data_IF_538842790459
#
_entry.id   IF_538842790459
#
_cell.length_a   1.000
_cell.length_b   1.000
_cell.length_c   1.000
_cell.angle_alpha   90.00
_cell.angle_beta   90.00
_cell.angle_gamma   90.00
#
_symmetry.space_group_name_H-M   'P 1'
#
loop_
_entity.id
_entity.type
_entity.pdbx_description
1 polymer ?
#
# COMPACT_ATOMS: atom_id res chain seq x y z
N UNK A 1 33.68 -35.52 35.17
CA UNK A 1 34.38 -34.93 35.04
C UNK A 1 34.45 -33.56 36.14
N UNK A 2 33.93 -33.06 37.09
CA UNK A 2 34.27 -31.99 37.53
C UNK A 2 34.41 -32.48 39.15
N UNK A 3 34.34 -33.83 39.50
CA UNK A 3 35.46 -33.61 40.66
C UNK A 3 36.57 -34.00 40.38
N UNK A 4 37.24 -34.72 38.81
CA UNK A 4 38.55 -34.48 38.79
C UNK A 4 39.37 -32.87 38.94
N UNK A 5 38.68 -31.73 38.34
CA UNK A 5 39.28 -30.49 38.55
C UNK A 5 39.98 -29.75 39.51
N UNK A 6 39.13 -30.56 40.81
CA UNK A 6 38.77 -29.83 41.97
C UNK A 6 39.93 -31.25 43.05
N UNK A 7 39.64 -32.59 42.53
CA UNK A 7 40.81 -33.03 43.59
C UNK A 7 41.81 -33.46 42.96
N UNK A 8 42.53 -32.99 41.95
CA UNK A 8 43.69 -32.65 41.50
C UNK A 8 44.89 -32.12 41.69
N UNK A 9 44.15 -30.50 42.18
CA UNK A 9 44.91 -29.64 42.54
C UNK A 9 45.24 -29.78 44.07
N UNK A 10 44.13 -30.73 44.99
CA UNK A 10 43.86 -30.90 46.33
C UNK A 10 44.81 -31.75 46.41
N UNK A 11 44.89 -32.91 45.79
CA UNK A 11 45.90 -34.20 45.92
C UNK A 11 47.04 -34.02 45.40
N UNK A 12 46.92 -33.13 44.70
CA UNK A 12 48.67 -32.55 44.41
C UNK A 12 49.29 -31.88 45.60
N UNK A 13 48.59 -31.08 46.08
CA UNK A 13 49.17 -30.62 47.29
C UNK A 13 49.57 -31.54 48.53
N UNK A 14 49.03 -32.47 48.83
CA UNK A 14 48.70 -33.38 49.37
C UNK A 14 49.94 -34.57 49.49
N UNK A 15 50.10 -34.83 47.73
CA UNK A 15 51.08 -35.81 47.41
C UNK A 15 52.80 -35.27 47.63
N UNK A 16 52.64 -33.57 47.35
CA UNK A 16 53.83 -33.33 47.43
C UNK A 16 54.24 -32.71 48.70
N UNK A 17 53.03 -32.40 49.96
CA UNK A 17 53.66 -32.06 51.11
C UNK A 17 54.23 -33.16 52.34
N UNK A 18 53.41 -34.16 51.15
CA UNK A 18 53.76 -35.90 52.13
C UNK A 18 55.42 -36.73 51.86
N UNK A 19 56.10 -36.06 50.60
CA UNK A 19 57.36 -36.48 50.11
C UNK A 19 58.53 -35.40 50.80
N UNK A 20 59.52 -36.22 51.26
CA UNK A 20 60.12 -35.56 52.27
C UNK A 20 61.19 -35.01 51.52
N UNK A 21 62.01 -35.09 50.25
CA UNK A 21 62.41 -34.15 49.59
C UNK A 21 61.59 -32.84 49.11
N UNK A 22 60.22 -32.79 49.67
CA UNK A 22 59.69 -31.35 49.16
C UNK A 22 59.93 -30.34 50.62
N UNK A 23 60.34 -31.02 52.27
CA UNK A 23 60.76 -30.56 53.09
C UNK A 23 62.47 -30.30 53.33
N UNK A 24 63.18 -30.75 52.56
CA UNK A 24 64.59 -30.59 52.23
C UNK A 24 64.39 -29.23 51.25
N UNK A 25 63.53 -28.67 50.57
CA UNK A 25 64.07 -27.21 49.57
C UNK A 25 64.49 -26.15 50.59
N UNK A 26 64.40 -24.80 50.11
CA UNK A 26 64.50 -23.55 50.82
C UNK A 26 63.20 -23.50 50.87
N UNK A 27 62.74 -22.48 52.12
CA UNK A 27 61.65 -21.58 52.50
C UNK A 27 60.86 -21.22 51.28
N UNK A 28 61.32 -20.33 50.71
CA UNK A 28 60.98 -19.67 49.70
C UNK A 28 60.83 -20.61 48.54
N UNK A 29 61.38 -21.33 47.62
CA UNK A 29 60.37 -22.56 47.09
C UNK A 29 59.33 -23.26 47.28
N UNK A 30 59.27 -23.59 48.58
CA UNK A 30 57.79 -23.68 49.27
C UNK A 30 57.39 -23.13 49.46
N UNK A 31 57.37 -22.08 49.49
CA UNK A 31 55.92 -20.95 49.73
C UNK A 31 55.55 -20.79 48.20
N UNK A 32 56.59 -20.78 47.30
CA UNK A 32 55.81 -20.29 45.65
C UNK A 32 55.31 -21.72 45.19
N UNK A 33 56.02 -22.88 45.70
CA UNK A 33 54.89 -24.03 45.11
C UNK A 33 53.49 -23.88 45.73
N UNK A 34 53.35 -23.80 47.35
CA UNK A 34 51.75 -23.96 47.55
C UNK A 34 51.43 -22.89 46.90
N UNK A 35 51.56 -21.05 46.60
CA UNK A 35 51.28 -20.34 46.04
C UNK A 35 50.88 -20.68 44.90
N UNK A 36 51.19 -21.38 43.98
CA UNK A 36 50.68 -21.84 42.87
C UNK A 36 49.68 -22.75 42.44
N UNK A 37 49.67 -23.44 44.03
CA UNK A 37 48.65 -24.06 44.38
C UNK A 37 47.14 -24.01 44.18
N UNK A 38 47.49 -22.70 45.04
CA UNK A 38 46.12 -21.87 45.65
C UNK A 38 45.56 -21.23 44.60
N UNK A 39 46.47 -20.39 43.34
CA UNK A 39 46.36 -19.97 42.67
C UNK A 39 45.29 -20.68 41.35
N UNK A 40 45.93 -22.07 40.76
CA UNK A 40 45.92 -22.71 40.10
C UNK A 40 43.75 -23.33 40.77
N UNK A 41 43.93 -23.67 42.15
CA UNK A 41 42.58 -24.04 42.31
C UNK A 41 41.38 -22.76 42.34
N UNK A 42 42.33 -21.63 42.81
CA UNK A 42 41.34 -20.45 42.02
C UNK A 42 40.59 -20.03 40.93
N UNK A 43 41.51 -20.31 40.13
CA UNK A 43 41.25 -20.60 38.80
C UNK A 43 40.02 -21.29 38.72
N UNK A 44 40.80 -22.42 38.76
CA UNK A 44 38.90 -23.59 38.68
C UNK A 44 38.34 -23.64 38.74
N UNK A 45 38.33 -22.63 40.43
CA UNK A 45 36.97 -22.27 40.95
C UNK A 45 36.02 -21.18 40.40
N UNK A 46 36.96 -19.93 40.10
CA UNK A 46 36.17 -19.33 39.12
C UNK A 46 36.00 -19.82 37.76
N UNK A 47 36.48 -20.70 37.01
CA UNK A 47 35.92 -21.02 36.03
C UNK A 47 34.65 -21.75 35.86
N UNK A 48 34.71 -22.63 37.18
CA UNK A 48 33.41 -23.45 37.48
C UNK A 48 32.15 -22.73 37.56
N UNK A 49 32.34 -21.24 38.36
CA UNK A 49 31.62 -20.38 38.45
C UNK A 49 31.18 -19.42 37.44
N UNK A 50 32.16 -19.02 36.61
CA UNK A 50 31.47 -19.03 34.97
C UNK A 50 31.27 -19.62 33.84
N UNK A 51 31.18 -21.25 34.36
CA UNK A 51 30.36 -22.55 33.79
C UNK A 51 29.20 -22.70 34.25
N UNK A 52 28.66 -22.43 35.22
CA UNK A 52 27.40 -22.51 36.38
C UNK A 52 26.44 -20.93 36.00
N UNK A 53 27.64 -20.14 35.81
CA UNK A 53 26.69 -18.45 35.43
C UNK A 53 26.36 -18.51 33.99
N UNK A 54 26.98 -19.14 33.20
CA UNK A 54 26.69 -19.60 31.33
C UNK A 54 25.73 -20.27 31.40
N UNK A 55 25.58 -21.29 32.33
CA UNK A 55 24.25 -22.64 32.28
C UNK A 55 23.15 -21.87 33.05
N UNK A 56 23.06 -21.24 33.64
CA UNK A 56 22.54 -20.44 34.20
C UNK A 56 21.90 -19.12 33.51
N UNK A 57 22.67 -18.57 32.65
CA UNK A 57 22.56 -17.71 31.45
C UNK A 57 21.74 -18.15 30.91
N UNK A 58 22.03 -19.34 29.81
CA UNK A 58 21.53 -19.82 28.77
C UNK A 58 20.12 -20.38 29.66
N UNK A 59 19.76 -21.05 30.36
CA UNK A 59 18.53 -21.10 31.18
C UNK A 59 17.92 -19.92 31.46
N UNK A 60 18.30 -19.05 31.78
CA UNK A 60 17.10 -17.55 31.32
C UNK A 60 17.09 -17.21 30.45
N UNK A 61 18.26 -17.41 29.43
CA UNK A 61 17.71 -16.57 27.84
C UNK A 61 16.23 -17.85 27.36
N UNK A 62 16.90 -18.82 27.58
CA UNK A 62 15.56 -19.63 27.30
C UNK A 62 14.30 -19.29 27.97
N UNK A 63 13.91 -19.15 29.37
CA UNK A 63 13.02 -18.95 29.85
C UNK A 63 12.67 -17.62 29.45
N UNK A 64 13.43 -16.45 29.29
CA UNK A 64 13.15 -15.35 28.85
C UNK A 64 12.50 -15.40 27.15
N UNK A 65 13.05 -16.21 25.90
CA UNK A 65 12.55 -16.68 24.79
C UNK A 65 11.29 -17.52 25.29
N UNK A 66 10.67 -18.26 26.12
CA UNK A 66 9.36 -18.89 26.20
C UNK A 66 8.30 -17.67 26.64
N UNK A 67 8.89 -16.96 27.39
CA UNK A 67 7.87 -15.88 28.08
C UNK A 67 7.83 -14.96 26.92
N UNK A 68 8.76 -14.49 26.46
CA UNK A 68 8.27 -13.68 25.09
C UNK A 68 7.80 -14.03 24.41
N UNK A 69 8.03 -15.64 23.57
CA UNK A 69 6.75 -16.01 23.04
C UNK A 69 5.66 -16.02 23.45
N UNK A 70 5.01 -16.80 24.89
CA UNK A 70 4.17 -16.57 25.07
C UNK A 70 3.11 -15.17 25.32
N UNK A 71 3.95 -14.37 25.66
CA UNK A 71 3.79 -13.04 25.56
C UNK A 71 3.17 -12.54 24.25
N UNK A 72 3.30 -13.18 23.27
CA UNK A 72 3.82 -12.38 22.09
C UNK A 72 2.03 -13.38 21.51
N UNK A 73 1.73 -14.74 21.55
CA UNK A 73 1.09 -15.37 21.51
C UNK A 73 -0.26 -14.75 22.48
N UNK A 74 -0.33 -14.41 23.14
CA UNK A 74 -1.38 -14.17 24.24
C UNK A 74 -1.50 -12.80 23.82
N UNK A 75 -0.60 -11.31 23.21
CA UNK A 75 -1.16 -10.67 22.49
C UNK A 75 -1.79 -10.73 21.23
N UNK A 76 -1.41 -11.73 20.73
CA UNK A 76 -1.86 -12.21 19.07
C UNK A 76 -3.60 -12.17 19.51
N UNK A 77 -3.96 -13.65 19.91
CA UNK A 77 -4.90 -14.02 20.78
C UNK A 77 -5.87 -13.15 21.07
N UNK A 78 -5.35 -12.05 21.70
CA UNK A 78 -6.18 -10.98 22.18
C UNK A 78 -6.41 -9.91 20.64
N UNK A 79 -5.61 -9.41 19.80
CA UNK A 79 -5.87 -9.03 18.93
C UNK A 79 -6.64 -9.48 17.80
N UNK A 80 -6.52 -10.92 17.54
CA UNK A 80 -7.70 -12.03 16.92
C UNK A 80 -8.91 -11.77 17.52
N UNK A 81 -9.13 -11.83 18.76
CA UNK A 81 -10.66 -11.68 19.26
C UNK A 81 -10.97 -10.16 19.44
N UNK A 82 -10.39 -9.47 19.48
CA UNK A 82 -10.69 -7.79 18.82
C UNK A 82 -11.20 -7.64 17.55
N UNK A 83 -10.41 -8.17 16.75
CA UNK A 83 -10.51 -8.59 15.69
C UNK A 83 -12.11 -8.71 15.14
N UNK A 84 -12.12 -10.12 15.19
CA UNK A 84 -12.91 -10.80 15.08
C UNK A 84 -14.38 -10.01 15.91
N UNK A 85 -14.62 -9.07 17.29
CA UNK A 85 -15.34 -8.59 17.56
C UNK A 85 -16.04 -7.46 16.61
N UNK A 86 -15.11 -7.01 15.70
CA UNK A 86 -15.13 -5.50 15.05
C UNK A 86 -15.39 -6.08 13.75
N UNK A 87 -15.01 -7.66 13.38
CA UNK A 87 -16.49 -7.89 11.98
C UNK A 87 -18.09 -8.90 12.74
N UNK A 88 -17.71 -8.73 13.88
CA UNK A 88 -19.24 -8.92 14.11
C UNK A 88 -19.93 -7.55 14.30
N UNK A 89 -19.33 -6.69 14.55
CA UNK A 89 -19.60 -5.26 14.44
C UNK A 89 -20.02 -4.93 12.82
N UNK A 90 -19.00 -5.28 12.21
CA UNK A 90 -19.30 -4.79 10.45
C UNK A 90 -20.20 -5.95 9.82
N UNK A 91 -20.47 -6.83 10.18
CA UNK A 91 -21.41 -7.24 9.79
C UNK A 91 -22.86 -6.94 10.00
N UNK A 92 -23.26 -6.50 11.20
CA UNK A 92 -24.48 -5.94 11.51
C UNK A 92 -24.73 -4.59 10.45
N UNK A 93 -23.57 -3.11 10.54
CA UNK A 93 -23.38 -2.38 9.85
C UNK A 93 -23.74 -2.58 8.17
N UNK A 94 -22.83 -4.20 7.44
CA UNK A 94 -23.18 -4.73 6.25
C UNK A 94 -24.29 -4.66 5.62
N UNK A 95 -25.21 -5.46 6.67
CA UNK A 95 -26.70 -5.21 6.68
C UNK A 95 -27.71 -4.21 6.73
N UNK A 96 -27.16 -3.31 7.46
CA UNK A 96 -27.91 -2.21 6.98
C UNK A 96 -27.75 -1.17 5.63
N UNK A 97 -26.49 -1.24 5.31
CA UNK A 97 -26.18 -0.67 4.03
C UNK A 97 -26.36 -1.14 3.18
N UNK A 98 -26.94 -2.95 3.15
CA UNK A 98 -27.96 -3.64 2.16
C UNK A 98 -29.40 -3.23 2.04
N UNK A 99 -29.45 -2.99 3.35
CA UNK A 99 -31.04 -2.89 3.33
C UNK A 99 -31.48 -1.22 2.40
N UNK A 100 -30.42 -0.42 3.04
CA UNK A 100 -30.42 1.39 2.47
C UNK A 100 -30.25 0.99 0.73
N UNK A 101 -29.54 0.25 0.53
CA UNK A 101 -29.54 -0.26 -1.12
C UNK A 101 -30.34 -0.42 -1.72
N UNK A 102 -30.98 -1.25 -0.65
CA UNK A 102 -32.26 -1.44 -1.34
C UNK A 102 -33.79 -0.58 -1.56
N UNK A 103 -33.63 -0.01 -0.81
CA UNK A 103 -34.33 1.21 -0.98
C UNK A 103 -34.89 2.05 -2.07
N UNK A 104 -35.68 3.16 -2.32
CA UNK A 104 -36.13 3.85 -3.28
C UNK A 104 -34.66 5.01 -3.37
N UNK A 105 -33.58 5.27 -2.00
CA UNK A 105 -32.37 6.53 -2.35
C UNK A 105 -31.07 5.16 -2.81
N UNK A 106 -31.63 4.12 -2.43
CA UNK A 106 -30.14 3.30 -2.82
C UNK A 106 -30.68 2.84 -4.13
N UNK A 107 -31.74 2.67 -4.66
CA UNK A 107 -32.05 2.27 -6.12
C UNK A 107 -31.56 3.52 -6.87
N UNK A 108 -31.71 4.69 -6.64
CA UNK A 108 -31.44 6.16 -7.19
C UNK A 108 -29.97 6.49 -7.70
N UNK A 109 -29.44 5.92 -6.16
CA UNK A 109 -27.72 5.71 -5.97
C UNK A 109 -27.26 5.05 -6.91
N UNK A 110 -27.79 3.73 -7.47
CA UNK A 110 -27.39 2.62 -7.92
C UNK A 110 -27.67 3.15 -9.53
N UNK A 111 -28.88 3.85 -9.63
CA UNK A 111 -29.00 4.31 -11.18
C UNK A 111 -28.09 5.54 -11.67
N UNK A 112 -27.79 6.45 -10.81
CA UNK A 112 -26.25 7.31 -10.70
C UNK A 112 -25.00 6.81 -10.89
N UNK A 113 -24.94 5.73 -10.30
CA UNK A 113 -23.88 4.93 -10.62
C UNK A 113 -23.09 4.37 -12.40
N UNK A 114 -24.29 3.96 -12.39
CA UNK A 114 -24.23 3.92 -13.98
C UNK A 114 -24.01 4.51 -14.93
N UNK A 115 -24.65 5.62 -14.71
CA UNK A 115 -24.24 7.02 -15.60
C UNK A 115 -22.74 7.34 -15.59
N UNK A 116 -21.85 6.46 -14.05
CA UNK A 116 -20.52 7.17 -14.24
C UNK A 116 -20.41 8.92 -14.58
N UNK A 117 -20.97 9.43 -13.74
CA UNK A 117 -20.59 10.63 -13.58
C UNK A 117 -20.46 11.25 -11.99
N UNK A 118 -19.31 11.53 -11.45
CA UNK A 118 -18.76 11.36 -10.01
C UNK A 118 -19.48 12.06 -9.15
N UNK A 119 -20.20 13.72 -10.02
CA UNK A 119 -20.95 14.95 -9.00
C UNK A 119 -22.09 14.73 -9.22
N UNK A 120 -22.81 13.45 -9.66
CA UNK A 120 -24.43 12.84 -9.72
C UNK A 120 -25.03 11.73 -8.46
N UNK A 121 -23.22 11.54 -8.19
CA UNK A 121 -23.43 10.16 -7.38
C UNK A 121 -23.08 10.77 -5.75
N UNK A 122 -21.73 11.66 -5.65
CA UNK A 122 -20.95 11.77 -4.88
C UNK A 122 -21.43 12.16 -3.25
N UNK A 123 -22.40 13.59 -3.50
CA UNK A 123 -23.02 14.03 -2.07
C UNK A 123 -24.09 12.78 -2.14
N UNK A 124 -24.49 12.24 -2.67
CA UNK A 124 -25.86 11.23 -2.03
C UNK A 124 -25.40 10.21 -1.47
N UNK A 125 -24.22 9.77 -2.17
CA UNK A 125 -23.02 8.61 -0.99
C UNK A 125 -22.64 9.60 0.19
N UNK A 126 -21.94 9.95 -0.16
CA UNK A 126 -21.32 11.20 1.17
C UNK A 126 -21.87 11.21 1.95
N UNK A 127 -22.86 12.08 2.02
CA UNK A 127 -23.80 12.41 3.04
C UNK A 127 -24.68 11.68 3.56
N UNK A 128 -25.20 9.87 3.28
CA UNK A 128 -26.00 9.55 3.52
C UNK A 128 -25.74 8.88 5.01
N UNK A 129 -26.16 8.89 6.26
CA UNK A 129 -25.86 8.12 7.62
C UNK A 129 -25.61 6.74 7.68
N UNK A 130 -26.26 6.21 6.99
CA UNK A 130 -25.87 5.08 6.97
C UNK A 130 -24.32 4.52 6.10
N UNK A 131 -24.06 4.79 5.08
CA UNK A 131 -22.84 4.66 4.74
C UNK A 131 -22.08 5.41 5.16
N UNK A 132 -22.09 6.54 6.07
CA UNK A 132 -21.05 7.35 6.51
C UNK A 132 -20.53 6.37 7.92
N UNK A 133 -21.84 6.06 8.85
CA UNK A 133 -21.38 4.96 9.77
C UNK A 133 -20.77 3.72 9.28
N UNK A 134 -21.25 3.09 8.27
CA UNK A 134 -20.38 2.06 7.55
C UNK A 134 -18.97 1.85 7.74
N UNK A 135 -18.61 3.01 7.02
CA UNK A 135 -17.30 3.93 6.10
C UNK A 135 -16.33 3.86 7.57
N UNK A 136 -17.46 4.85 8.11
CA UNK A 136 -16.26 5.03 9.61
C UNK A 136 -15.69 3.52 10.37
N UNK A 137 -16.88 2.57 10.42
CA UNK A 137 -16.39 1.54 10.89
C UNK A 137 -15.30 0.66 10.33
N UNK A 138 -15.12 1.05 8.55
CA UNK A 138 -14.30 0.27 7.87
C UNK A 138 -12.78 1.19 8.33
N UNK A 139 -13.14 2.54 8.60
CA UNK A 139 -12.02 2.98 8.90
C UNK A 139 -11.04 2.44 9.78
N UNK A 140 -11.75 2.26 11.25
CA UNK A 140 -12.10 2.06 12.33
C UNK A 140 -10.36 0.82 12.70
N UNK A 141 -11.26 -0.29 12.12
CA UNK A 141 -11.19 -1.89 11.52
C UNK A 141 -9.83 -1.65 11.15
N UNK A 142 -9.82 -0.57 9.80
CA UNK A 142 -7.75 -0.38 9.25
C UNK A 142 -7.53 -0.16 10.11
N UNK A 143 -7.60 0.82 10.77
CA UNK A 143 -6.92 1.38 12.12
C UNK A 143 -5.63 0.40 13.10
N UNK A 144 -7.35 -0.26 13.36
CA UNK A 144 -6.87 -1.21 13.83
C UNK A 144 -5.96 -1.93 13.74
N UNK A 145 -6.04 -2.75 12.60
CA UNK A 145 -4.90 -3.47 12.17
C UNK A 145 -3.85 -3.05 12.07
N UNK A 146 -3.82 -1.79 11.90
CA UNK A 146 -2.50 -0.71 11.66
C UNK A 146 -1.68 -0.51 13.16
N UNK A 147 -2.13 0.09 13.76
CA UNK A 147 -1.62 0.42 15.18
C UNK A 147 -2.06 -0.46 15.61
N UNK A 148 -3.03 -1.31 15.82
CA UNK A 148 -3.19 -2.19 17.37
C UNK A 148 -2.44 -3.24 16.77
N UNK A 149 -1.96 -3.95 16.01
CA UNK A 149 -0.98 -5.23 15.53
C UNK A 149 -0.19 -5.60 16.63
N UNK A 150 -0.02 -7.43 16.62
CA UNK A 150 0.18 -7.79 17.69
C UNK A 150 1.74 -7.48 18.09
N UNK A 151 2.45 -7.30 16.94
CA UNK A 151 3.55 -7.31 16.43
C UNK A 151 4.35 -5.81 15.90
N UNK A 152 5.23 -5.30 16.49
CA UNK A 152 5.28 -4.28 16.31
C UNK A 152 6.45 -3.62 15.19
N UNK A 153 7.81 -4.95 15.33
CA UNK A 153 8.32 -5.55 13.65
C UNK A 153 7.65 -6.22 12.82
N UNK A 154 6.37 -6.60 12.56
CA UNK A 154 5.29 -7.42 11.73
C UNK A 154 5.86 -6.47 10.17
N UNK A 155 5.69 -7.24 9.08
CA UNK A 155 5.61 -6.79 7.68
C UNK A 155 3.87 -6.22 7.31
N UNK A 156 4.55 -5.68 6.78
CA UNK A 156 2.93 -5.11 6.14
C UNK A 156 1.96 -5.83 5.09
N UNK A 157 2.92 -7.21 4.72
CA UNK A 157 2.07 -7.93 4.20
C UNK A 157 1.45 -9.26 5.76
N UNK A 158 2.37 -8.85 6.37
CA UNK A 158 1.24 -10.11 7.35
C UNK A 158 -0.35 -8.89 7.89
N UNK A 159 -0.36 -7.83 7.93
CA UNK A 159 -1.14 -7.23 7.89
C UNK A 159 -1.93 -7.00 6.79
N UNK A 160 -2.02 -7.37 5.74
CA UNK A 160 -2.33 -7.03 4.98
C UNK A 160 -3.26 -7.85 4.63
N UNK A 161 -2.98 -9.51 5.21
CA UNK A 161 -3.87 -10.80 5.53
C UNK A 161 -4.93 -10.19 6.30
N UNK A 162 -5.49 -9.55 7.08
CA UNK A 162 -6.36 -9.22 7.66
C UNK A 162 -6.96 -8.22 7.24
N UNK A 163 -6.96 -7.11 6.29
CA UNK A 163 -7.27 -6.49 5.09
C UNK A 163 -8.43 -7.30 4.60
N UNK A 164 -7.56 -8.31 3.78
CA UNK A 164 -7.88 -8.77 2.78
C UNK A 164 -9.43 -9.33 3.82
N UNK A 165 -9.46 -10.36 4.88
CA UNK A 165 -10.42 -10.89 5.40
C UNK A 165 -12.00 -10.31 5.19
N UNK A 166 -11.40 -8.57 5.78
CA UNK A 166 -12.34 -7.82 5.95
C UNK A 166 -12.90 -7.68 4.65
N UNK A 167 -12.42 -7.62 3.30
CA UNK A 167 -12.53 -7.30 2.05
C UNK A 167 -13.56 -8.24 1.66
N UNK A 168 -13.26 -9.81 1.60
CA UNK A 168 -14.19 -10.98 1.86
C UNK A 168 -15.23 -10.73 2.17
N UNK A 169 -15.69 -10.02 2.88
CA UNK A 169 -17.12 -9.73 3.47
C UNK A 169 -18.08 -8.85 2.45
N UNK A 170 -17.59 -7.74 1.90
CA UNK A 170 -17.88 -6.61 1.52
C UNK A 170 -18.03 -6.84 -0.42
N UNK A 171 -19.77 -6.84 -0.29
CA UNK A 171 -20.12 -7.14 -1.70
C UNK A 171 -19.49 -5.89 -2.41
N UNK A 172 -19.60 -6.35 -4.01
CA UNK A 172 -18.98 -5.12 -4.81
C UNK A 172 -19.64 -3.82 -4.58
N UNK A 173 -21.13 -3.23 -4.78
CA UNK A 173 -21.52 -2.18 -4.75
C UNK A 173 -21.17 -1.29 -3.59
N UNK A 174 -20.53 -2.11 -2.42
CA UNK A 174 -20.43 -1.92 -1.36
C UNK A 174 -19.01 -1.24 -1.24
N UNK A 175 -18.35 -2.25 -2.18
CA UNK A 175 -16.91 -1.28 -2.14
C UNK A 175 -16.80 -0.35 -3.26
N UNK A 176 -17.43 0.07 -3.87
CA UNK A 176 -17.85 0.62 -5.18
C UNK A 176 -18.05 2.37 -4.26
N UNK A 177 -19.25 2.28 -2.85
CA UNK A 177 -18.98 3.58 -2.02
C UNK A 177 -18.22 3.91 -0.63
N UNK A 178 -17.31 2.37 -0.82
CA UNK A 178 -15.90 2.48 0.18
C UNK A 178 -15.39 3.63 -0.79
N UNK A 179 -14.94 3.16 -2.39
CA UNK A 179 -14.03 4.00 -2.81
C UNK A 179 -14.76 5.30 -3.30
N UNK A 180 -15.81 5.38 -3.12
CA UNK A 180 -16.34 6.95 -3.62
C UNK A 180 -16.08 7.78 -2.43
N UNK A 181 -16.20 7.43 -1.07
CA UNK A 181 -15.85 8.16 0.20
C UNK A 181 -14.29 8.26 0.50
N UNK A 182 -13.41 7.38 -0.26
CA UNK A 182 -12.19 8.15 -0.25
C UNK A 182 -11.44 8.67 -1.34
N UNK A 183 -12.49 9.61 -2.20
CA UNK A 183 -12.18 9.92 -3.00
C UNK A 183 -12.41 11.91 -2.66
N UNK A 184 -11.48 12.23 -2.72
CA UNK A 184 -11.15 13.79 -2.57
C UNK A 184 -12.32 14.45 -3.57
N UNK A 185 -13.11 14.83 -3.78
CA UNK A 185 -14.06 15.60 -4.75
C UNK A 185 -14.18 17.04 -4.35
N UNK A 186 -14.64 17.25 -3.64
CA UNK A 186 -14.86 19.29 -2.80
C UNK A 186 -13.79 19.87 -2.33
N UNK A 187 -12.55 18.96 -1.94
CA UNK A 187 -11.92 19.74 -0.61
C UNK A 187 -12.41 18.71 0.34
N UNK A 188 -11.41 19.25 1.56
CA UNK A 188 -11.98 17.85 3.14
C UNK A 188 -13.08 18.07 3.90
N UNK A 189 -14.65 17.68 2.76
CA UNK A 189 -15.90 18.06 3.23
C UNK A 189 -16.38 16.77 3.87
N UNK A 190 -15.85 15.53 3.78
CA UNK A 190 -15.78 13.73 3.78
C UNK A 190 -15.27 13.56 5.47
N UNK A 191 -16.19 13.28 6.11
CA UNK A 191 -15.50 12.37 7.48
C UNK A 191 -14.38 11.80 7.11
N UNK A 192 -13.25 11.58 7.38
CA UNK A 192 -11.86 11.25 7.31
C UNK A 192 -11.84 10.37 5.81
N UNK A 193 -11.85 11.08 4.77
CA UNK A 193 -11.84 10.43 3.31
C UNK A 193 -10.02 10.18 3.17
N UNK A 194 -9.66 11.49 3.73
CA UNK A 194 -7.86 11.31 3.37
C UNK A 194 -7.42 10.36 4.33
N UNK A 195 -7.86 10.01 5.28
CA UNK A 195 -7.53 8.67 6.09
C UNK A 195 -7.73 7.72 5.85
N UNK A 196 -9.22 7.23 5.72
CA UNK A 196 -9.47 6.20 4.53
C UNK A 196 -8.56 5.70 3.11
N UNK A 197 -8.83 6.78 2.38
CA UNK A 197 -7.79 6.47 0.82
C UNK A 197 -6.39 6.30 1.46
N UNK A 198 -5.72 7.23 2.52
CA UNK A 198 -4.36 6.43 2.94
C UNK A 198 -4.74 4.94 3.14
N UNK A 199 -5.42 4.56 4.29
CA UNK A 199 -4.92 2.93 4.46
C UNK A 199 -5.89 2.16 3.75
N UNK A 200 -7.14 2.36 2.48
CA UNK A 200 -7.31 2.02 1.62
C UNK A 200 -5.95 1.41 0.90
N UNK A 201 -5.00 2.02 0.29
CA UNK A 201 -3.42 2.49 -0.39
C UNK A 201 -2.57 1.60 0.22
N UNK A 202 -2.42 1.83 1.39
CA UNK A 202 -1.44 1.07 2.32
C UNK A 202 -1.77 -0.27 2.56
N UNK A 203 -3.06 -1.19 2.40
CA UNK A 203 -2.90 -2.08 2.39
C UNK A 203 -4.01 -2.75 0.99
N UNK A 204 -3.78 -2.44 -0.08
CA UNK A 204 -4.16 -2.25 -1.30
C UNK A 204 -5.02 -3.02 -1.63
N UNK A 205 -5.92 -2.88 -1.11
CA UNK A 205 -7.78 -2.63 -0.40
C UNK A 205 -8.11 -3.50 -2.24
N UNK A 206 -8.01 -3.24 -2.93
CA UNK A 206 -8.81 -3.33 -4.51
C UNK A 206 -7.56 -3.84 -5.39
N UNK A 207 -6.72 -4.45 -4.97
CA UNK A 207 -5.39 -4.80 -5.62
C UNK A 207 -6.52 -6.68 -6.50
N UNK A 208 -7.11 -7.49 -5.28
CA UNK A 208 -8.04 -8.23 -6.26
C UNK A 208 -9.10 -8.12 -6.46
N UNK A 209 -9.91 -7.36 -6.38
CA UNK A 209 -11.38 -7.14 -6.62
C UNK A 209 -11.10 -6.97 -8.27
N UNK A 210 -12.28 -8.03 -9.00
CA UNK A 210 -12.23 -7.54 -10.01
C UNK A 210 -13.71 -7.05 -10.29
N UNK A 211 -14.04 -6.38 -9.46
CA UNK A 211 -15.46 -5.87 -9.35
C UNK A 211 -15.17 -3.80 -9.94
N UNK A 212 -14.29 -3.74 -9.21
CA UNK A 212 -14.31 -2.25 -9.76
C UNK A 212 -14.00 -2.03 -11.39
N UNK A 213 -13.98 -3.08 -12.03
CA UNK A 213 -13.99 -3.28 -13.64
C UNK A 213 -15.51 -3.95 -14.43
N UNK A 214 -15.92 -4.18 -13.27
CA UNK A 214 -17.20 -4.80 -13.83
C UNK A 214 -18.45 -3.85 -13.63
N UNK A 215 -18.92 -2.95 -12.01
CA UNK A 215 -19.78 -2.66 -11.89
C UNK A 215 -20.07 -0.94 -12.69
N UNK A 216 -19.16 -0.57 -13.00
CA UNK A 216 -19.20 1.07 -13.59
C UNK A 216 -19.36 0.69 -15.13
N UNK A 217 -19.42 -0.11 -15.65
CA UNK A 217 -18.79 -0.12 -17.23
C UNK A 217 -19.27 -1.07 -17.97
N UNK A 218 -20.97 -1.63 -17.79
CA UNK A 218 -21.53 -2.55 -18.77
C UNK A 218 -20.87 -2.41 -20.57
N UNK A 219 -19.51 -2.51 -21.03
CA UNK A 219 -19.17 -2.94 -22.46
C UNK A 219 -19.80 -4.18 -22.53
N UNK A 220 -19.85 -5.12 -23.64
CA UNK A 220 -20.55 -6.32 -24.09
C UNK A 220 -20.10 -6.91 -23.76
N UNK A 221 -19.12 -6.73 -23.17
CA UNK A 221 -18.35 -8.32 -23.06
C UNK A 221 -18.33 -8.38 -21.34
N UNK A 222 -19.01 -7.56 -20.76
CA UNK A 222 -18.89 -7.39 -19.12
C UNK A 222 -17.52 -7.04 -18.63
N UNK A 223 -16.91 -6.14 -19.05
CA UNK A 223 -15.61 -6.17 -18.78
C UNK A 223 -14.95 -4.42 -19.00
N UNK A 224 -14.12 -3.94 -18.44
CA UNK A 224 -13.38 -2.58 -18.08
C UNK A 224 -12.83 -2.58 -19.24
N UNK A 225 -13.21 -2.04 -20.46
CA UNK A 225 -12.03 -1.60 -21.51
C UNK A 225 -11.43 -0.14 -21.17
N UNK A 226 -9.90 -0.01 -20.28
CA UNK A 226 -9.44 1.15 -19.61
C UNK A 226 -9.08 1.82 -20.96
N UNK A 227 -8.66 1.68 -22.09
CA UNK A 227 -8.01 2.06 -23.41
C UNK A 227 -9.15 2.64 -23.84
N UNK A 228 -10.56 2.17 -24.41
CA UNK A 228 -11.38 2.77 -24.84
C UNK A 228 -11.92 3.80 -24.17
N UNK A 229 -11.99 3.82 -22.54
CA UNK A 229 -12.29 4.62 -21.50
C UNK A 229 -11.10 6.01 -22.24
N UNK A 230 -10.19 5.54 -21.98
CA UNK A 230 -8.59 6.43 -21.74
C UNK A 230 -8.84 7.50 -22.99
N UNK A 231 -9.36 6.82 -24.38
CA UNK A 231 -9.08 7.27 -25.67
C UNK A 231 -10.69 8.20 -25.75
N UNK A 232 -11.58 7.57 -25.33
CA UNK A 232 -13.02 8.57 -25.47
C UNK A 232 -12.82 9.84 -24.34
N UNK A 233 -12.51 9.48 -23.08
CA UNK A 233 -11.95 10.69 -21.89
C UNK A 233 -11.23 11.60 -22.16
N UNK A 234 -9.73 11.54 -22.28
CA UNK A 234 -8.89 11.66 -22.42
C UNK A 234 -7.95 11.95 -23.87
N UNK A 235 -7.75 11.17 -24.75
CA UNK A 235 -6.68 11.12 -25.73
C UNK A 235 -7.66 12.15 -26.75
N UNK A 236 -9.02 11.56 -27.22
CA UNK A 236 -9.65 12.01 -28.11
C UNK A 236 -9.88 13.40 -28.06
N UNK A 237 -10.14 14.35 -26.97
CA UNK A 237 -10.26 15.67 -26.39
C UNK A 237 -8.89 16.47 -26.59
N UNK A 238 -7.82 15.79 -25.76
CA UNK A 238 -6.26 16.37 -26.39
C UNK A 238 -6.05 16.19 -28.12
N UNK A 239 -6.39 15.34 -28.75
CA UNK A 239 -6.06 15.56 -30.44
C UNK A 239 -7.38 16.73 -31.19
N UNK A 240 -8.12 16.42 -30.61
CA UNK A 240 -8.99 17.83 -30.95
C UNK A 240 -8.17 19.04 -30.60
N UNK A 241 -8.07 19.07 -29.32
CA UNK A 241 -7.37 20.75 -28.93
C UNK A 241 -6.02 20.82 -29.55
N UNK A 242 -5.24 19.90 -30.00
CA UNK A 242 -4.02 20.03 -30.59
C UNK A 242 -4.34 20.33 -31.98
N UNK A 243 -5.23 19.56 -32.82
CA UNK A 243 -5.78 19.90 -33.94
C UNK A 243 -6.43 21.08 -34.55
N UNK A 244 -7.31 21.58 -33.57
CA UNK A 244 -7.62 22.76 -33.24
C UNK A 244 -6.32 24.08 -33.28
N UNK A 245 -5.33 23.68 -32.36
CA UNK A 245 -4.20 24.44 -32.03
C UNK A 245 -3.85 25.25 -33.14
N UNK A 246 -3.33 24.19 -34.11
CA UNK A 246 -2.50 23.78 -35.18
C UNK A 246 -3.10 24.32 -36.35
N UNK A 247 -4.38 23.69 -37.12
CA UNK A 247 -4.92 23.86 -38.31
C UNK A 247 -5.59 25.16 -38.31
N UNK A 248 -6.40 25.28 -36.85
CA UNK A 248 -7.79 26.42 -37.12
C UNK A 248 -6.98 27.75 -36.68
N UNK A 249 -6.03 27.83 -35.81
CA UNK A 249 -5.81 29.13 -35.25
C UNK A 249 -4.74 29.62 -36.17
N UNK A 250 -4.27 29.37 -37.40
CA UNK A 250 -3.77 30.01 -38.56
C UNK A 250 -4.85 30.53 -39.91
N UNK A 251 -5.77 30.07 -39.48
CA UNK A 251 -7.04 30.39 -40.77
C UNK A 251 -8.27 30.19 -39.66
N UNK A 252 -8.52 32.05 -39.53
CA UNK A 252 -9.79 32.42 -38.55
C UNK A 252 -11.48 31.58 -39.10
N UNK A 253 -11.43 30.73 -39.70
CA UNK A 253 -13.03 30.25 -40.43
C UNK A 253 -13.07 28.78 -40.38
N UNK A 254 -12.26 28.26 -39.17
CA UNK A 254 -13.06 26.32 -38.82
C UNK A 254 -13.10 26.03 -37.37
N UNK A 255 -14.28 25.94 -36.83
CA UNK A 255 -14.29 25.00 -35.61
C UNK A 255 -14.33 25.60 -34.23
N UNK A 256 -15.87 25.70 -33.71
CA UNK A 256 -15.94 25.94 -32.15
C UNK A 256 -14.15 25.75 -31.28
N UNK A 257 -13.60 25.88 -30.53
CA UNK A 257 -12.75 25.75 -30.03
C UNK A 257 -13.25 24.67 -28.92
N UNK A 258 -12.87 23.30 -29.21
CA UNK A 258 -13.39 22.19 -28.41
C UNK A 258 -13.44 22.33 -26.91
N UNK A 259 -14.70 22.32 -26.54
CA UNK A 259 -15.42 22.53 -25.02
C UNK A 259 -14.58 21.64 -24.09
N UNK A 260 -13.92 21.96 -23.52
CA UNK A 260 -13.68 21.42 -21.90
C UNK A 260 -14.74 20.93 -21.80
N UNK A 261 -14.91 19.51 -21.05
CA UNK A 261 -15.79 19.05 -20.18
C UNK A 261 -15.04 18.89 -18.76
N UNK A 262 -15.79 20.00 -17.75
CA UNK A 262 -15.16 19.62 -16.12
C UNK A 262 -15.73 18.14 -15.64
N UNK A 263 -16.27 17.63 -16.42
CA UNK A 263 -17.42 16.30 -15.96
C UNK A 263 -16.26 15.01 -15.49
N UNK A 264 -15.94 14.99 -14.37
CA UNK A 264 -15.14 13.99 -13.64
C UNK A 264 -15.90 12.69 -13.76
N UNK A 265 -15.59 11.44 -14.28
CA UNK A 265 -15.91 10.02 -14.01
C UNK A 265 -15.72 9.49 -12.96
N UNK A 266 -16.39 8.49 -12.53
CA UNK A 266 -16.40 7.57 -11.07
C UNK A 266 -15.41 6.70 -11.32
N UNK A 267 -15.53 6.10 -12.26
CA UNK A 267 -14.73 5.01 -13.05
C UNK A 267 -13.18 5.81 -13.04
N UNK A 268 -12.97 6.80 -13.59
CA UNK A 268 -11.54 6.94 -14.08
C UNK A 268 -10.54 7.79 -12.51
N UNK A 269 -11.60 8.26 -11.24
CA UNK A 269 -11.51 8.48 -10.36
C UNK A 269 -11.13 7.65 -9.22
N UNK A 270 -11.71 6.27 -9.56
CA UNK A 270 -11.53 5.53 -8.73
C UNK A 270 -10.01 4.75 -8.99
N UNK A 271 -9.72 4.34 -10.59
CA UNK A 271 -8.83 3.81 -10.86
C UNK A 271 -7.48 4.69 -10.81
N UNK A 272 -7.63 5.69 -11.00
CA UNK A 272 -6.29 6.52 -10.52
C UNK A 272 -6.13 6.67 -9.17
N UNK A 273 -6.98 6.54 -8.15
CA UNK A 273 -6.87 7.02 -6.70
C UNK A 273 -6.70 5.88 -5.86
N UNK A 274 -6.27 4.17 -6.36
CA UNK A 274 -6.01 3.06 -5.73
C UNK A 274 -5.30 2.13 -6.73
N UNK A 275 -4.66 1.79 -6.13
CA UNK A 275 -4.29 0.36 -6.72
C UNK A 275 -4.64 -0.97 -7.10
N UNK A 276 -5.07 -0.83 -8.57
CA UNK A 276 -5.95 -1.84 -9.02
C UNK A 276 -5.44 -2.53 -10.18
N UNK A 277 -5.66 -3.73 -11.02
CA UNK A 277 -5.27 -4.19 -12.19
C UNK A 277 -5.69 -2.83 -13.27
N UNK A 278 -7.31 -2.23 -13.19
CA UNK A 278 -7.57 -1.27 -14.24
C UNK A 278 -7.10 0.24 -14.05
N UNK A 279 -6.54 0.09 -12.84
CA UNK A 279 -5.15 1.44 -12.62
C UNK A 279 -4.30 1.45 -12.88
N UNK A 280 -3.51 0.19 -13.07
CA UNK A 280 -2.28 -0.42 -13.36
C UNK A 280 -2.43 0.16 -15.30
N UNK A 281 -3.44 -0.49 -15.56
CA UNK A 281 -3.52 0.01 -16.97
C UNK A 281 -4.08 1.38 -17.62
N UNK A 282 -4.70 2.03 -17.14
CA UNK A 282 -4.94 3.27 -17.00
C UNK A 282 -3.36 3.86 -16.88
N UNK A 283 -3.16 4.07 -15.88
CA UNK A 283 -0.98 4.56 -15.56
C UNK A 283 -0.55 4.60 -16.93
N UNK A 284 -0.20 2.90 -17.20
CA UNK A 284 0.33 2.98 -18.24
C UNK A 284 0.14 3.92 -19.75
N UNK A 285 -1.08 3.39 -20.00
CA UNK A 285 -2.03 4.62 -21.23
C UNK A 285 -1.15 5.86 -20.70
N UNK A 286 -1.46 6.43 -19.76
CA UNK A 286 -0.70 7.72 -19.92
C UNK A 286 0.42 8.22 -20.06
N UNK A 287 1.36 7.09 -19.10
CA UNK A 287 2.84 7.14 -19.33
C UNK A 287 2.93 7.23 -21.20
N UNK A 288 2.20 6.54 -21.99
CA UNK A 288 2.68 6.55 -23.67
C UNK A 288 1.57 7.60 -23.97
N UNK A 289 0.99 8.80 -23.24
CA UNK A 289 0.22 9.93 -24.06
C UNK A 289 1.76 10.51 -24.49
N UNK A 290 2.54 10.82 -23.91
CA UNK A 290 3.28 12.12 -24.48
C UNK A 290 3.69 11.43 -25.92
N UNK A 291 4.28 10.58 -25.86
CA UNK A 291 4.97 10.16 -27.43
C UNK A 291 3.89 10.11 -28.62
N UNK A 292 2.63 9.56 -28.09
CA UNK A 292 1.66 9.84 -28.83
C UNK A 292 0.96 11.09 -29.71
N UNK A 293 1.13 12.12 -28.62
CA UNK A 293 0.55 13.11 -28.61
C UNK A 293 2.23 14.34 -29.43
N UNK A 294 3.08 13.92 -29.04
CA UNK A 294 4.21 13.91 -29.92
C UNK A 294 4.04 13.98 -32.07
N UNK A 295 3.58 12.43 -31.89
CA UNK A 295 3.20 11.96 -33.11
C UNK A 295 1.96 13.01 -33.47
N UNK A 296 1.01 12.93 -32.97
CA UNK A 296 -0.28 13.70 -33.55
C UNK A 296 0.28 15.29 -34.00
N UNK A 297 0.86 15.92 -33.21
CA UNK A 297 1.34 17.34 -33.18
C UNK A 297 2.56 17.28 -34.41
N UNK A 298 3.12 16.45 -34.93
CA UNK A 298 3.63 16.13 -36.31
C UNK A 298 3.43 15.71 -37.20
N UNK A 299 2.11 15.11 -37.40
CA UNK A 299 0.80 14.94 -38.24
C UNK A 299 0.00 16.04 -38.33
N UNK A 300 -0.40 17.13 -37.73
CA UNK A 300 -1.14 17.92 -38.10
C UNK A 300 0.09 18.72 -38.43
N UNK A 301 0.97 19.17 -38.17
CA UNK A 301 1.70 20.18 -39.10
C UNK A 301 2.24 19.74 -40.43
N UNK A 302 2.52 18.72 -40.50
CA UNK A 302 2.53 18.09 -41.91
C UNK A 302 1.03 18.61 -42.58
N UNK A 303 -0.09 18.34 -42.23
CA UNK A 303 -1.37 18.37 -43.04
C UNK A 303 -1.25 20.28 -43.04
N UNK A 304 -1.22 20.65 -41.90
CA UNK A 304 -0.96 22.64 -42.23
C UNK A 304 -0.28 22.71 -42.87
N UNK A 305 1.47 22.27 -43.20
CA UNK A 305 2.40 22.81 -44.49
C UNK A 305 1.96 22.58 -45.80
N UNK A 306 1.14 20.98 -46.30
CA UNK A 306 0.54 20.92 -47.05
C UNK A 306 -0.89 22.28 -47.52
N UNK A 307 -1.35 22.62 -46.54
CA UNK A 307 -2.36 23.10 -46.61
C UNK A 307 -2.20 24.37 -47.30
N UNK A 308 -1.06 25.18 -46.57
CA UNK A 308 -0.55 26.38 -46.51
C UNK A 308 0.33 26.23 -48.08
N UNK A 309 0.83 25.24 -48.71
CA UNK A 309 1.63 25.18 -49.97
C UNK A 309 0.52 25.11 -50.92
N UNK A 310 -0.53 24.80 -50.68
CA UNK A 310 -1.99 24.51 -51.88
C UNK A 310 -2.42 26.05 -51.89
N UNK A 311 -2.51 26.89 -50.80
CA UNK A 311 -2.64 28.01 -50.58
C UNK A 311 -2.02 29.22 -51.70
N UNK A 312 -0.78 29.03 -51.41
CA UNK A 312 0.31 29.40 -51.85
C UNK A 312 0.22 29.55 -53.40
N UNK A 313 0.23 28.39 -53.77
CA UNK A 313 -0.11 27.64 -55.40
C UNK A 313 -0.97 28.58 -56.18
N UNK A 314 -2.13 28.29 -55.13
CA UNK A 314 -3.20 29.21 -55.89
C UNK A 314 -3.12 30.59 -55.87
N UNK A 315 -2.80 31.12 -55.00
CA UNK A 315 -2.49 32.63 -55.11
C UNK A 315 -1.33 33.02 -56.18
N UNK A 316 -0.21 32.56 -55.97
CA UNK A 316 0.60 32.58 -57.36
C UNK A 316 0.18 32.67 -58.48
N UNK A 317 -1.03 31.46 -58.77
CA UNK A 317 -1.98 31.77 -59.95
C UNK A 317 -2.83 32.59 -60.31
N UNK A 318 -3.21 33.41 -59.22
CA UNK A 318 -3.84 34.84 -59.73
C UNK A 318 -3.09 36.24 -60.41
N UNK A 319 -4.24 36.35 -60.94
CA UNK A 319 -3.59 37.43 -62.01
C UNK A 319 -2.78 39.00 -61.25
N UNK A 320 -3.93 39.10 -60.21
CA UNK A 320 -3.06 40.18 -59.56
C UNK A 320 -1.82 39.99 -58.59
N UNK A 321 -1.46 38.44 -58.59
CA UNK A 321 -0.14 38.60 -57.34
C UNK A 321 1.14 38.70 -58.50
N UNK A 322 0.41 38.01 -59.36
CA UNK A 322 2.10 38.20 -60.11
C UNK A 322 2.21 40.21 -60.27
N UNK A 323 1.02 40.72 -60.67
CA UNK A 323 1.32 42.28 -60.65
C UNK A 323 2.26 43.08 -59.44
N UNK A 324 2.55 42.76 -58.77
CA UNK A 324 2.82 42.60 -56.59
C UNK A 324 4.18 42.18 -56.88
N UNK A 325 4.47 40.95 -57.11
CA UNK A 325 5.71 39.96 -56.85
C UNK A 325 6.98 40.91 -57.53
N UNK A 326 7.00 41.62 -58.37
CA UNK A 326 8.36 42.53 -59.17
C UNK A 326 8.68 43.25 -58.12
#
# INVERSE_FOLDING_TARGET
MPVLIFIVPVISVVLISSSDWFWSLDVADRISIFTSCITAAAFCASAWNAYEAKKSAKAAMKAVQITSDSLTEARKSSFEQWFKTLLEHHEKLLGQVKEELSSSTGEKIKNNLRVDYLHQVYDSVVMNQVFIRYVSNIVSILEYIDKGFYSPSSKIEDKKVYAEQLRHFITPDVMLIIAIFGINYYGETSHNSHKLKRLLNKYNFFEGDPVLNTTLITTSNGRLDVKNLFERDYRSLVREYIKHSIICTRYKNYSEKPEVSDVVRITNSILWSYKSPGGDLLRAEFNSLISNMEKEIEYYLEIANKELTKVDNTLNELVGYKLFSD
#
